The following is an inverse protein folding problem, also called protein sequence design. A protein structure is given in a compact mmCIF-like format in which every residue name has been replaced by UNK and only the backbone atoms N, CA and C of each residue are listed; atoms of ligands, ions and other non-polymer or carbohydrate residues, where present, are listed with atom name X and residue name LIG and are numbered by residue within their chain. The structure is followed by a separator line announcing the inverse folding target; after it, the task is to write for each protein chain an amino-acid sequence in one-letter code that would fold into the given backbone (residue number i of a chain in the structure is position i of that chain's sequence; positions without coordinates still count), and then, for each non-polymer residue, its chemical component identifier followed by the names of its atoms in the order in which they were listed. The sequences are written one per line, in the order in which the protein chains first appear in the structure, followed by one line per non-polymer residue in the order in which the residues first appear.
data_IF_996432114721
#
_entry.id   IF_996432114721
#
_cell.length_a   1.000
_cell.length_b   1.000
_cell.length_c   1.000
_cell.angle_alpha   90.00
_cell.angle_beta   90.00
_cell.angle_gamma   90.00
#
_symmetry.space_group_name_H-M   'P 1'
#
loop_
_entity.id
_entity.type
_entity.pdbx_description
1 polymer ?
#
# COMPACT_ATOMS: atom_id res chain seq x y z
N UNK A 1 13.34 -7.22 26.25
CA UNK A 1 13.63 -7.17 24.69
C UNK A 1 12.67 -7.76 23.74
N UNK A 2 11.99 -7.10 22.78
CA UNK A 2 10.52 -7.48 21.96
C UNK A 2 11.13 -8.55 21.48
N UNK A 3 10.09 -9.08 20.98
CA UNK A 3 9.61 -10.37 20.12
C UNK A 3 9.79 -10.13 18.70
N UNK A 4 10.58 -10.55 18.23
CA UNK A 4 11.60 -10.66 17.13
C UNK A 4 11.32 -12.12 15.98
N UNK A 5 10.66 -11.65 14.77
CA UNK A 5 10.62 -12.98 13.74
C UNK A 5 11.92 -12.87 12.71
N UNK A 6 12.17 -13.60 12.23
CA UNK A 6 13.30 -13.27 10.47
C UNK A 6 12.49 -13.73 9.87
N UNK A 7 12.46 -13.21 8.62
CA UNK A 7 12.16 -13.51 7.51
C UNK A 7 12.92 -13.47 6.00
N UNK A 8 13.45 -13.83 4.89
CA UNK A 8 14.24 -14.12 3.59
C UNK A 8 14.09 -12.65 3.15
N UNK A 9 12.53 -12.35 2.79
CA UNK A 9 12.62 -11.24 2.39
C UNK A 9 12.30 -9.78 3.10
N UNK A 10 11.95 -9.56 4.20
CA UNK A 10 11.21 -8.93 5.33
C UNK A 10 12.76 -8.44 6.10
N UNK A 11 13.63 -9.53 6.43
CA UNK A 11 14.53 -9.35 7.26
C UNK A 11 14.24 -9.52 8.52
N UNK A 12 14.44 -8.63 9.53
CA UNK A 12 14.00 -8.63 11.35
C UNK A 12 12.51 -7.89 11.21
N UNK A 13 11.56 -8.94 11.63
CA UNK A 13 10.37 -8.31 12.06
C UNK A 13 10.41 -7.69 13.55
N UNK A 14 9.82 -6.17 14.16
CA UNK A 14 10.35 -6.28 15.42
C UNK A 14 8.36 -6.38 15.89
N UNK A 15 7.86 -6.35 17.07
CA UNK A 15 6.62 -6.61 17.35
C UNK A 15 6.13 -5.39 18.22
N UNK A 16 5.31 -4.02 17.49
CA UNK A 16 5.08 -2.96 18.19
C UNK A 16 5.14 -3.31 20.06
N UNK A 17 5.43 -2.30 20.56
CA UNK A 17 5.37 -2.49 21.92
C UNK A 17 3.96 -2.33 22.84
N UNK A 18 2.92 -1.67 22.08
CA UNK A 18 1.87 -1.99 22.69
C UNK A 18 0.68 -1.74 22.29
N UNK A 19 0.76 -2.87 20.54
CA UNK A 19 -0.45 -3.25 19.87
C UNK A 19 0.04 -5.04 19.34
N UNK A 20 -0.59 -5.85 20.30
CA UNK A 20 -0.10 -7.22 19.98
C UNK A 20 -1.07 -7.51 18.98
N UNK A 21 -0.43 -8.48 17.90
CA UNK A 21 -0.28 -8.75 16.72
C UNK A 21 -0.20 -7.62 15.23
N UNK A 22 0.60 -6.64 15.84
CA UNK A 22 1.35 -5.54 15.28
C UNK A 22 2.86 -6.04 15.03
N UNK A 23 3.12 -6.10 13.45
CA UNK A 23 4.30 -6.68 13.53
C UNK A 23 4.87 -5.23 12.53
N UNK A 24 6.44 -5.02 12.43
CA UNK A 24 7.28 -4.12 11.64
C UNK A 24 8.21 -4.45 10.98
N UNK A 25 8.68 -4.28 9.78
CA UNK A 25 9.95 -4.43 8.86
C UNK A 25 11.01 -3.69 9.49
N UNK A 26 11.66 -3.55 9.27
CA UNK A 26 13.04 -2.25 8.87
C UNK A 26 12.56 -1.10 7.64
N UNK A 27 12.47 -0.94 7.13
CA UNK A 27 12.25 0.20 5.73
C UNK A 27 13.26 -0.61 4.51
N UNK A 28 12.73 -1.42 3.66
CA UNK A 28 13.20 -1.57 2.52
C UNK A 28 13.35 -0.92 1.32
N UNK A 29 14.11 -0.70 0.41
CA UNK A 29 14.38 0.01 -0.94
C UNK A 29 12.96 -0.38 -1.74
N UNK A 30 12.06 0.36 -2.16
CA UNK A 30 10.90 -0.24 -3.31
C UNK A 30 11.28 0.28 -4.38
N UNK A 31 11.30 -0.20 -5.80
CA UNK A 31 11.96 0.18 -6.84
C UNK A 31 10.84 0.72 -7.52
N UNK A 32 9.27 0.15 -7.42
CA UNK A 32 8.61 0.91 -7.71
C UNK A 32 8.46 2.67 -7.64
N UNK A 33 9.18 2.84 -6.17
CA UNK A 33 8.88 4.58 -5.98
C UNK A 33 10.69 4.74 -5.99
N UNK A 34 11.57 4.37 -7.19
CA UNK A 34 12.82 4.75 -7.19
C UNK A 34 13.36 4.53 -5.66
N UNK A 35 13.17 3.11 -5.25
CA UNK A 35 14.19 3.02 -4.13
C UNK A 35 13.85 3.66 -2.93
N UNK A 36 12.47 4.27 -2.67
CA UNK A 36 12.27 5.12 -1.59
C UNK A 36 12.24 4.12 -0.47
N UNK A 37 12.39 4.28 0.78
CA UNK A 37 12.52 3.26 1.74
C UNK A 37 11.36 3.49 2.48
N UNK A 38 10.35 2.16 2.35
CA UNK A 38 9.01 1.83 3.00
C UNK A 38 9.14 0.55 4.15
N UNK A 39 8.79 0.86 5.38
CA UNK A 39 8.69 -0.24 6.56
C UNK A 39 7.07 -0.60 6.32
N UNK A 40 7.23 -2.31 5.74
CA UNK A 40 5.38 -2.79 6.03
C UNK A 40 5.36 -3.61 7.36
N UNK A 41 3.95 -2.96 7.68
CA UNK A 41 3.25 -3.77 8.97
C UNK A 41 2.30 -4.87 8.13
N UNK A 42 2.26 -5.76 9.42
CA UNK A 42 1.54 -6.85 9.65
C UNK A 42 0.94 -6.43 10.86
N UNK A 43 -0.70 -6.63 10.16
CA UNK A 43 -1.44 -6.33 11.47
C UNK A 43 -2.54 -8.56 11.91
N UNK A 44 -2.40 -8.37 12.99
CA UNK A 44 -3.72 -9.80 12.95
C UNK A 44 -2.39 -10.83 13.78
N UNK A 45 -1.04 -10.53 13.23
CA UNK A 45 -0.26 -11.94 13.80
C UNK A 45 -0.07 -12.60 15.14
N UNK A 46 -1.27 -12.87 15.00
CA UNK A 46 -0.68 -13.79 16.69
C UNK A 46 0.32 -14.88 16.49
N UNK A 47 0.45 -15.13 17.66
CA UNK A 47 1.78 -15.80 18.57
C UNK A 47 3.18 -15.49 18.23
N UNK A 48 3.85 -16.25 18.45
CA UNK A 48 5.76 -16.18 18.15
C UNK A 48 6.44 -16.64 17.25
N UNK A 49 5.36 -17.48 16.32
CA UNK A 49 5.78 -18.05 14.90
C UNK A 49 6.02 -17.49 13.60
N UNK A 50 6.37 -18.19 12.71
CA UNK A 50 7.12 -17.47 12.04
C UNK A 50 6.12 -16.86 11.30
N UNK A 51 6.62 -15.60 10.27
CA UNK A 51 5.30 -14.97 9.31
C UNK A 51 4.97 -15.96 8.29
N UNK A 52 3.53 -15.51 8.09
CA UNK A 52 3.39 -16.53 6.59
C UNK A 52 3.97 -16.85 6.04
N UNK A 53 3.58 -17.83 4.44
CA UNK A 53 4.61 -17.48 3.55
C UNK A 53 4.39 -16.67 2.83
N UNK A 54 2.47 -16.76 2.76
CA UNK A 54 1.60 -15.67 1.35
C UNK A 54 1.69 -14.60 2.05
N UNK A 55 2.52 -14.00 3.36
CA UNK A 55 2.36 -12.42 3.50
C UNK A 55 4.25 -12.62 2.48
N UNK A 56 4.80 -12.54 3.14
CA UNK A 56 6.07 -13.00 2.43
C UNK A 56 6.31 -12.67 1.31
N UNK A 57 5.55 -13.36 0.50
CA UNK A 57 5.57 -13.90 -1.63
C UNK A 57 4.81 -12.90 -1.93
N UNK A 58 3.72 -12.33 -1.21
CA UNK A 58 3.15 -11.08 -1.73
C UNK A 58 3.87 -9.79 -1.45
N UNK A 59 4.78 -9.62 -0.18
CA UNK A 59 5.40 -8.24 -0.33
C UNK A 59 6.92 -8.94 -0.97
N UNK A 60 7.04 -9.80 -1.67
CA UNK A 60 8.15 -9.95 -2.35
C UNK A 60 7.73 -10.04 -4.05
N UNK A 61 6.58 -10.09 -4.30
CA UNK A 61 5.96 -9.84 -5.39
C UNK A 61 5.64 -8.25 -5.38
N UNK A 62 5.89 -7.64 -4.63
CA UNK A 62 5.61 -6.37 -5.05
C UNK A 62 6.78 -5.46 -5.04
N UNK A 63 7.85 -5.79 -4.57
CA UNK A 63 9.13 -5.84 -4.02
C UNK A 63 9.81 -5.88 -5.92
N UNK A 64 9.35 -6.68 -6.42
CA UNK A 64 9.81 -6.67 -8.24
C UNK A 64 9.23 -5.95 -8.78
N UNK A 65 7.96 -4.97 -8.28
CA UNK A 65 7.77 -4.05 -9.07
C UNK A 65 8.54 -2.56 -9.25
N UNK A 66 9.05 -2.26 -10.37
CA UNK A 66 9.76 -1.27 -10.81
C UNK A 66 9.37 -0.26 -11.43
N UNK A 67 9.86 1.39 -11.99
CA UNK A 67 9.41 2.15 -12.25
C UNK A 67 8.93 2.12 -13.98
N UNK A 68 9.39 0.40 -14.82
CA UNK A 68 9.02 0.57 -15.82
C UNK A 68 7.23 0.60 -15.85
N UNK A 69 7.15 -0.24 -14.31
CA UNK A 69 5.91 -0.92 -14.23
C UNK A 69 4.72 0.39 -14.08
N UNK A 70 5.09 1.08 -13.96
CA UNK A 70 4.12 2.72 -13.32
C UNK A 70 3.05 2.90 -14.73
N UNK A 71 3.78 2.60 -15.91
CA UNK A 71 2.70 2.87 -16.88
C UNK A 71 1.69 2.19 -17.13
N UNK A 72 1.74 0.65 -16.71
CA UNK A 72 0.13 0.23 -16.74
C UNK A 72 -0.82 0.39 -15.32
N UNK A 73 -0.33 1.46 -14.76
CA UNK A 73 -0.42 1.90 -13.32
C UNK A 73 -1.04 3.27 -13.70
N UNK A 74 -0.82 4.22 -14.52
CA UNK A 74 -0.47 5.53 -14.40
C UNK A 74 -2.27 6.18 -14.57
N UNK A 75 -2.85 5.49 -16.08
CA UNK A 75 -4.27 5.94 -15.74
C UNK A 75 -5.22 5.74 -14.96
N UNK A 76 -5.53 4.59 -13.77
CA UNK A 76 -6.16 5.16 -12.91
C UNK A 76 -5.54 5.78 -11.46
N UNK A 77 -4.39 6.36 -11.55
CA UNK A 77 -3.68 7.25 -10.39
C UNK A 77 -3.61 9.09 -11.28
N UNK A 78 -4.31 9.13 -12.74
CA UNK A 78 -4.22 10.31 -13.05
C UNK A 78 -5.76 10.43 -13.16
N UNK A 79 -6.55 9.47 -13.01
CA UNK A 79 -8.05 9.57 -12.54
C UNK A 79 -8.48 9.71 -11.73
N UNK A 80 -7.95 9.23 -10.55
CA UNK A 80 -8.20 9.93 -9.11
C UNK A 80 -7.59 11.51 -8.86
N UNK A 81 -6.77 11.83 -9.49
CA UNK A 81 -6.13 13.46 -9.60
C UNK A 81 -7.14 13.62 -10.51
N UNK A 82 -7.48 13.45 -11.66
CA UNK A 82 -8.75 14.48 -12.10
C UNK A 82 -10.06 14.40 -11.11
N UNK A 83 -10.63 13.39 -10.65
CA UNK A 83 -11.79 13.67 -9.67
C UNK A 83 -11.90 14.79 -8.27
N UNK A 84 -10.50 14.89 -8.10
CA UNK A 84 -9.59 15.80 -7.30
C UNK A 84 -10.02 16.74 -7.71
N UNK A 85 -9.18 17.23 -8.59
CA UNK A 85 -9.24 18.23 -9.23
C UNK A 85 -10.15 19.22 -9.76
N UNK A 86 -11.12 18.37 -9.92
CA UNK A 86 -12.65 18.65 -10.32
C UNK A 86 -13.49 19.46 -9.20
N UNK A 87 -13.06 18.96 -8.29
CA UNK A 87 -13.75 18.58 -7.07
C UNK A 87 -13.01 19.79 -6.30
N UNK A 88 -12.25 20.09 -6.33
CA UNK A 88 -11.18 21.24 -5.23
C UNK A 88 -10.83 22.10 -6.30
N UNK A 89 -10.43 22.19 -7.58
CA UNK A 89 -10.19 23.43 -8.35
C UNK A 89 -8.88 23.48 -9.02
N UNK A 90 -8.53 24.81 -8.14
CA UNK A 90 -6.63 25.36 -8.12
C UNK A 90 -6.53 24.74 -7.35
N UNK A 91 -6.69 24.54 -5.89
CA UNK A 91 -6.27 24.07 -5.13
C UNK A 91 -5.42 22.66 -4.57
N UNK A 92 -6.00 21.63 -6.04
CA UNK A 92 -5.38 20.48 -6.29
C UNK A 92 -4.47 20.54 -7.24
N UNK A 93 -4.27 21.99 -7.78
CA UNK A 93 -3.57 21.77 -9.24
C UNK A 93 -2.33 21.44 -9.03
N UNK A 94 -1.59 20.28 -9.92
CA UNK A 94 -0.26 20.10 -10.04
C UNK A 94 0.24 20.38 -11.60
N UNK A 95 1.39 20.73 -11.29
CA UNK A 95 2.46 21.22 -12.71
C UNK A 95 2.80 19.84 -13.29
N UNK A 96 1.40 18.91 -13.80
CA UNK A 96 1.61 17.80 -14.77
C UNK A 96 1.21 18.26 -15.43
N UNK A 97 2.28 17.54 -16.91
CA UNK A 97 1.79 17.94 -18.30
C UNK A 97 1.03 16.59 -19.23
N UNK A 98 1.62 15.47 -18.37
CA UNK A 98 1.43 14.39 -19.22
C UNK A 98 0.54 13.05 -17.70
N UNK A 99 0.14 12.52 -18.16
CA UNK A 99 -0.53 11.50 -16.73
C UNK A 99 0.88 10.69 -16.35
N UNK A 100 1.93 10.33 -17.19
CA UNK A 100 2.94 9.85 -16.89
C UNK A 100 3.95 10.92 -15.40
N UNK A 101 4.15 11.69 -15.79
CA UNK A 101 4.36 12.99 -14.64
C UNK A 101 3.82 13.13 -13.12
N UNK A 102 2.38 12.19 -12.94
CA UNK A 102 1.90 12.32 -11.94
C UNK A 102 2.93 11.61 -10.52
N UNK A 103 3.84 10.71 -11.06
CA UNK A 103 4.45 9.94 -10.51
C UNK A 103 5.32 10.94 -9.53
N UNK A 104 5.79 11.92 -10.15
CA UNK A 104 6.25 12.89 -9.38
C UNK A 104 6.04 14.00 -8.30
N UNK A 105 5.07 13.14 -7.87
CA UNK A 105 4.03 14.36 -7.13
C UNK A 105 3.45 13.49 -5.98
N UNK A 106 3.72 12.00 -5.85
CA UNK A 106 3.61 10.82 -5.30
C UNK A 106 4.93 10.49 -3.98
N UNK A 107 4.49 10.66 -2.83
CA UNK A 107 5.89 10.03 -2.25
C UNK A 107 5.18 9.03 -0.96
N UNK A 108 5.96 7.53 -1.36
CA UNK A 108 5.32 6.83 -0.49
C UNK A 108 5.79 6.96 1.13
N UNK A 109 4.99 6.58 2.33
CA UNK A 109 5.05 7.17 3.73
C UNK A 109 4.80 5.84 4.27
N UNK A 110 4.46 5.03 4.17
CA UNK A 110 4.37 3.45 5.06
C UNK A 110 3.57 2.46 3.74
N UNK A 111 3.61 1.29 4.40
CA UNK A 111 3.07 -0.09 3.64
C UNK A 111 2.76 -1.05 4.33
N UNK A 112 1.48 -1.17 4.58
CA UNK A 112 0.72 -2.56 5.67
C UNK A 112 0.00 -3.49 4.63
N UNK A 113 0.42 -4.92 5.05
CA UNK A 113 0.14 -6.38 4.33
C UNK A 113 -0.57 -7.08 5.07
N UNK A 114 -2.39 -6.98 4.41
CA UNK A 114 -3.72 -7.33 5.25
C UNK A 114 -4.32 -8.02 4.14
N UNK A 115 -5.07 -8.81 4.74
CA UNK A 115 -6.42 -9.73 3.78
C UNK A 115 -7.50 -8.84 4.23
N UNK A 116 -7.94 -9.34 2.72
CA UNK A 116 -9.72 -8.65 3.06
C UNK A 116 -10.70 -8.84 3.98
N UNK A 117 -11.54 -8.43 4.75
CA UNK A 117 -11.94 -8.47 5.76
C UNK A 117 -13.60 -9.40 5.01
N UNK A 118 -13.44 -9.57 4.09
CA UNK A 118 -15.07 -10.13 2.74
C UNK A 118 -14.40 -11.59 3.14
N UNK A 119 -15.20 -12.62 3.68
CA UNK A 119 -14.94 -13.88 3.34
C UNK A 119 -15.12 -14.56 1.99
N UNK A 120 -15.85 -14.23 1.19
CA UNK A 120 -15.34 -14.56 -0.36
C UNK A 120 -13.94 -14.23 -0.69
N UNK A 121 -13.27 -13.50 -0.39
CA UNK A 121 -11.85 -12.56 -0.81
C UNK A 121 -11.36 -13.17 0.19
N UNK A 122 -10.15 -14.24 0.01
CA UNK A 122 -9.16 -14.66 0.67
C UNK A 122 -7.60 -14.36 0.12
N UNK A 123 -7.91 -13.01 -0.72
CA UNK A 123 -6.75 -12.70 -1.22
C UNK A 123 -5.76 -11.92 0.28
N UNK A 124 -4.53 -11.86 -0.26
CA UNK A 124 -3.84 -10.93 0.46
C UNK A 124 -3.19 -9.69 -0.39
N UNK A 125 -3.26 -8.26 0.28
CA UNK A 125 -2.49 -6.85 -0.53
C UNK A 125 -1.68 -6.35 0.19
N UNK A 126 -1.03 -5.84 -0.40
CA UNK A 126 -0.07 -4.85 -0.18
C UNK A 126 -0.47 -3.37 -0.34
N UNK A 127 -1.05 -2.69 0.41
CA UNK A 127 -1.76 -1.42 0.98
C UNK A 127 -0.53 -0.41 0.90
N UNK A 128 -0.05 0.76 0.04
CA UNK A 128 1.09 1.64 0.19
C UNK A 128 0.23 2.82 0.66
N UNK A 129 0.60 3.55 1.77
CA UNK A 129 0.26 4.90 1.86
C UNK A 129 1.19 5.82 1.76
N UNK A 130 1.03 6.55 0.58
CA UNK A 130 1.51 7.83 0.18
C UNK A 130 0.84 9.48 0.56
N UNK A 131 1.76 10.31 0.45
CA UNK A 131 1.30 11.83 0.21
C UNK A 131 0.92 11.86 -1.10
N UNK A 132 0.39 12.62 -1.80
CA UNK A 132 0.44 13.48 -3.05
C UNK A 132 0.09 15.40 -3.23
N UNK A 133 0.64 15.43 -4.56
CA UNK A 133 0.84 16.65 -4.40
C UNK A 133 -0.96 17.36 -4.54
N UNK A 134 -1.78 16.72 -5.11
CA UNK A 134 -3.14 17.09 -5.27
C UNK A 134 -4.24 17.00 -4.26
N UNK A 135 -3.65 15.91 -2.88
CA UNK A 135 -4.78 15.77 -1.66
C UNK A 135 -3.48 15.87 -0.49
N UNK A 136 -3.25 16.95 -0.32
CA UNK A 136 -2.21 16.92 0.86
C UNK A 136 -2.69 16.88 2.22
N UNK A 137 -4.02 16.90 2.39
CA UNK A 137 -4.74 16.60 3.95
C UNK A 137 -5.18 14.91 4.01
N UNK A 138 -5.45 14.07 2.66
CA UNK A 138 -6.19 12.74 3.13
C UNK A 138 -4.82 11.78 2.11
N UNK A 139 -3.83 12.84 1.22
CA UNK A 139 -2.85 11.30 0.55
C UNK A 139 -3.35 10.97 -0.10
N UNK A 140 -2.85 9.33 -0.90
CA UNK A 140 -3.22 8.78 -1.68
C UNK A 140 -3.05 7.63 -1.62
N UNK A 141 -3.74 6.36 -1.57
CA UNK A 141 -3.85 4.98 -1.25
C UNK A 141 -3.47 4.31 -2.42
N UNK A 142 -2.94 3.32 -2.49
CA UNK A 142 -2.48 2.32 -3.45
C UNK A 142 -2.55 1.11 -2.84
N UNK A 143 -3.48 0.15 -3.54
CA UNK A 143 -4.18 -1.37 -2.84
C UNK A 143 -3.10 -2.31 -4.24
N UNK A 144 -2.59 -3.02 -3.90
CA UNK A 144 -1.88 -4.19 -5.24
C UNK A 144 -2.21 -5.92 -4.49
N UNK A 145 -3.48 -6.08 -5.18
CA UNK A 145 -3.61 -7.52 -5.06
C UNK A 145 -2.54 -8.60 -5.32
N UNK A 146 -2.38 -9.60 -4.52
CA UNK A 146 -1.46 -10.39 -4.56
C UNK A 146 0.38 -9.58 -4.33
N UNK A 147 0.19 -8.04 -4.05
CA UNK A 147 1.81 -7.48 -4.57
C UNK A 147 1.57 -7.36 -6.11
N UNK A 148 1.13 -7.42 -6.83
CA UNK A 148 1.65 -7.08 -8.56
C UNK A 148 0.61 -6.65 -9.13
N UNK A 149 -0.67 -6.69 -8.86
CA UNK A 149 -1.70 -6.28 -9.35
C UNK A 149 -2.98 -4.38 -8.84
N UNK A 150 -2.06 -3.64 -9.35
CA UNK A 150 -2.96 -2.57 -8.99
C UNK A 150 -4.36 -2.71 -9.01
N UNK A 151 -5.45 -2.61 -7.64
CA UNK A 151 -6.45 -3.11 -7.91
C UNK A 151 -7.30 -2.33 -7.25
N UNK A 152 -7.01 -1.19 -6.39
CA UNK A 152 -7.49 0.03 -6.17
C UNK A 152 -6.83 1.39 -5.86
N UNK A 153 -7.06 2.31 -6.05
CA UNK A 153 -6.58 3.53 -5.97
C UNK A 153 -8.16 4.58 -5.36
N UNK A 154 -7.55 4.68 -4.20
CA UNK A 154 -8.26 6.11 -3.65
C UNK A 154 -7.56 7.00 -2.58
N UNK A 155 -8.43 7.92 -1.54
CA UNK A 155 -7.53 8.37 -0.87
C UNK A 155 -7.56 7.70 0.31
N UNK A 156 -6.62 7.86 1.57
CA UNK A 156 -6.29 6.95 2.45
C UNK A 156 -8.08 6.60 3.34
N UNK A 157 -8.34 5.09 3.13
CA UNK A 157 -9.34 5.06 4.08
C UNK A 157 -9.14 3.63 4.86
N UNK A 158 -7.86 3.32 4.61
CA UNK A 158 -7.23 1.74 5.43
C UNK A 158 -8.02 0.50 4.72
N UNK A 159 -8.96 0.41 3.76
CA UNK A 159 -9.51 -0.78 2.94
C UNK A 159 -9.21 -1.36 1.55
N UNK A 160 -8.60 -2.26 1.40
CA UNK A 160 -8.48 -2.79 0.72
C UNK A 160 -9.47 -3.31 -0.86
N UNK A 161 -10.33 -3.45 -0.68
CA UNK A 161 -11.23 -3.62 -1.32
C UNK A 161 -12.58 -2.44 -1.54
N UNK A 162 -13.63 -2.16 -2.35
CA UNK A 162 -14.89 -1.48 -1.63
C UNK A 162 -15.97 -2.19 -1.06
N UNK A 163 -15.43 -3.89 -1.48
CA UNK A 163 -16.27 -4.45 -0.50
C UNK A 163 -15.84 -4.23 1.06
N UNK A 164 -14.80 -4.19 1.14
CA UNK A 164 -14.39 -3.58 2.31
C UNK A 164 -14.65 -2.13 3.20
N UNK A 165 -14.59 -1.27 2.40
CA UNK A 165 -15.00 0.16 2.50
C UNK A 165 -16.46 0.46 3.08
N UNK A 166 -17.27 -0.70 2.33
CA UNK A 166 -18.69 -0.44 1.90
C UNK A 166 -19.36 -1.09 3.38
N UNK A 167 -18.29 -2.05 3.97
CA UNK A 167 -18.75 -3.28 5.06
C UNK A 167 -20.06 -3.84 4.94
N UNK A 168 -19.85 -4.34 3.16
CA UNK A 168 -20.89 -5.44 3.43
C UNK A 168 -20.40 -6.28 3.01
N UNK A 169 -20.47 -7.47 3.93
CA UNK A 169 -20.11 -8.88 3.56
C UNK A 169 -21.58 -9.63 3.07
N UNK A 170 -21.10 -10.14 1.62
CA UNK A 170 -22.28 -10.66 0.87
C UNK A 170 -22.22 -12.49 1.28
N UNK A 171 -23.09 -12.50 2.68
CA UNK A 171 -22.75 -13.95 3.00
C UNK A 171 -23.65 -14.85 1.67
#
# INVERSE_FOLDING_TARGET
MGLRRLDPVLGELVRHERYDGLWRSSPLPVPLFDGAPIGFEFEDLSGDGPLPLELSAVVAAFLRLTTADRAAMTLPIWQNYQEILEAAGDDAKVDAARPEDIWRFIWPTHGAVLRSISAADRNVYVRITCGCGWEPEHGLQLVFRAGCELSRVSEYDGHVTEEDASGITTT
#
